data_IF_982991257824
#
_entry.id   IF_982991257824
#
_cell.length_a   1.000
_cell.length_b   1.000
_cell.length_c   1.000
_cell.angle_alpha   90.00
_cell.angle_beta   90.00
_cell.angle_gamma   90.00
#
_symmetry.space_group_name_H-M   'P 1'
#
loop_
_entity.id
_entity.type
_entity.pdbx_description
1 polymer ?
#
# COMPACT_ATOMS: atom_id res chain seq x y z
N UNK A 1 -0.44 14.44 2.53
CA UNK A 1 -0.88 13.90 4.05
C UNK A 1 -1.47 12.49 3.53
N UNK A 2 -0.72 11.76 3.93
CA UNK A 2 -0.81 9.77 3.21
C UNK A 2 0.77 9.48 3.70
N UNK A 3 1.14 9.35 4.97
CA UNK A 3 1.93 8.70 5.89
C UNK A 3 1.10 7.27 6.44
N UNK A 4 1.21 6.23 5.69
CA UNK A 4 1.15 4.58 5.68
C UNK A 4 2.11 4.25 7.12
N UNK A 5 1.72 4.35 8.12
CA UNK A 5 2.43 3.58 9.59
C UNK A 5 1.76 2.30 9.63
N UNK A 6 1.60 1.52 8.90
CA UNK A 6 1.53 0.33 9.39
C UNK A 6 2.88 0.19 10.24
N UNK A 7 2.32 -0.10 11.50
CA UNK A 7 3.65 0.24 12.58
C UNK A 7 4.48 -0.68 12.56
N UNK A 8 5.19 -1.83 11.76
CA UNK A 8 6.07 -2.70 11.62
C UNK A 8 6.89 -2.49 10.10
N UNK A 9 5.96 -2.79 9.14
CA UNK A 9 6.50 -3.01 8.08
C UNK A 9 6.62 -1.85 6.95
N UNK A 10 8.05 -1.12 6.88
CA UNK A 10 8.14 -0.55 6.46
C UNK A 10 8.65 -0.72 4.81
N UNK A 11 7.53 0.09 3.86
CA UNK A 11 7.06 -0.63 2.50
C UNK A 11 8.25 0.45 1.52
N UNK A 12 8.18 0.18 0.09
CA UNK A 12 8.69 0.71 -0.65
C UNK A 12 7.20 1.10 -1.29
N UNK A 13 7.40 2.85 -1.35
CA UNK A 13 6.05 2.83 -1.94
C UNK A 13 6.12 2.93 -3.51
N UNK A 14 7.03 2.55 -4.80
CA UNK A 14 6.91 2.33 -6.04
C UNK A 14 7.15 1.06 -6.30
N UNK A 15 6.88 -0.04 -5.17
CA UNK A 15 6.99 -1.35 -5.68
C UNK A 15 5.51 -1.95 -4.89
N UNK A 16 5.24 -1.27 -3.61
CA UNK A 16 4.54 -2.01 -2.46
C UNK A 16 5.16 -2.96 -1.71
N UNK A 17 6.74 -3.16 -2.16
CA UNK A 17 7.36 -4.21 -1.68
C UNK A 17 7.38 -3.95 0.07
N UNK A 18 7.81 -4.99 1.22
CA UNK A 18 8.06 -4.63 2.20
C UNK A 18 9.52 -4.90 2.63
N UNK A 19 10.28 -4.11 3.13
CA UNK A 19 11.60 -3.45 2.89
C UNK A 19 12.45 -4.22 4.21
N UNK A 20 11.39 -4.71 5.01
CA UNK A 20 12.15 -6.47 5.97
C UNK A 20 12.25 -7.75 5.56
N UNK A 21 11.35 -7.62 4.73
CA UNK A 21 10.83 -8.85 3.89
C UNK A 21 11.18 -8.62 2.46
N UNK A 22 11.48 -9.85 1.80
CA UNK A 22 11.59 -10.14 0.43
C UNK A 22 10.63 -10.77 0.00
N UNK A 23 10.09 -10.27 -1.54
CA UNK A 23 9.07 -11.27 -2.14
C UNK A 23 7.41 -11.06 -0.87
N UNK A 24 7.39 -10.14 -0.24
CA UNK A 24 6.30 -9.35 0.35
C UNK A 24 5.60 -8.04 0.33
N UNK A 25 4.36 -8.04 -0.37
CA UNK A 25 3.78 -7.23 -0.90
C UNK A 25 2.79 -6.70 -0.24
N UNK A 26 2.23 -5.73 0.55
CA UNK A 26 1.23 -5.06 0.88
C UNK A 26 0.17 -3.96 0.48
N UNK A 27 -0.94 -4.15 -0.16
CA UNK A 27 -2.01 -3.13 -1.07
C UNK A 27 -3.15 -2.95 -0.28
N UNK A 28 -4.13 -2.41 -0.55
CA UNK A 28 -5.13 -2.07 0.24
C UNK A 28 -5.35 -1.47 1.30
N UNK A 29 -6.48 -1.12 2.35
CA UNK A 29 -6.59 -0.96 3.55
C UNK A 29 -5.88 -1.50 4.63
N UNK A 30 -5.35 -2.89 4.31
CA UNK A 30 -4.26 -2.99 5.46
C UNK A 30 -3.09 -2.21 5.52
N UNK A 31 -2.57 -1.37 4.34
CA UNK A 31 -1.87 0.08 4.51
C UNK A 31 -2.88 1.31 5.51
N UNK A 32 -1.63 1.61 6.72
CA UNK A 32 -2.09 3.21 6.55
C UNK A 32 -2.66 3.91 6.05
N UNK A 33 -3.85 3.80 5.55
CA UNK A 33 -3.83 4.77 4.03
C UNK A 33 -5.40 5.19 4.60
N UNK A 34 -5.47 6.35 4.89
CA UNK A 34 -7.28 7.00 5.47
C UNK A 34 -7.22 7.76 4.59
N UNK A 35 -8.91 8.09 3.61
CA UNK A 35 -9.01 8.51 3.31
C UNK A 35 -10.48 9.59 3.32
N UNK A 36 -11.06 10.43 2.88
CA UNK A 36 -12.40 11.01 3.05
C UNK A 36 -13.58 9.85 2.68
N UNK A 37 -14.68 9.84 2.78
CA UNK A 37 -15.83 9.08 2.08
C UNK A 37 -15.80 9.32 0.70
N UNK A 38 -16.21 8.90 -0.51
CA UNK A 38 -16.28 9.18 -1.87
C UNK A 38 -15.65 8.45 -2.61
N UNK A 39 -15.59 6.94 -2.12
CA UNK A 39 -14.22 6.35 -3.13
C UNK A 39 -12.73 6.55 -3.04
N UNK A 40 -12.22 7.38 -2.07
CA UNK A 40 -11.00 7.71 -1.91
C UNK A 40 -10.27 6.00 -1.48
N UNK A 41 -10.92 5.52 -0.52
CA UNK A 41 -10.15 4.24 -0.05
C UNK A 41 -10.21 2.95 -1.18
N UNK A 42 -11.46 3.22 -2.23
CA UNK A 42 -11.56 2.26 -3.42
C UNK A 42 -10.39 2.59 -4.15
N UNK A 43 -10.40 3.90 -4.64
CA UNK A 43 -8.78 4.40 -5.57
C UNK A 43 -7.63 3.96 -5.11
N UNK A 44 -7.40 4.20 -3.36
CA UNK A 44 -6.19 3.75 -3.15
C UNK A 44 -6.01 2.12 -2.86
N UNK A 45 -6.78 1.16 -2.84
CA UNK A 45 -6.59 0.01 -2.69
C UNK A 45 -6.67 -0.48 -4.48
N UNK A 46 -7.35 0.35 -5.37
CA UNK A 46 -6.89 -0.45 -6.66
C UNK A 46 -5.33 -0.49 -7.21
N UNK A 47 -5.09 1.15 -6.86
CA UNK A 47 -3.59 2.17 -7.08
C UNK A 47 -2.87 1.17 -6.85
N UNK A 48 -2.80 0.68 -5.07
CA UNK A 48 -1.72 -0.16 -4.97
C UNK A 48 -2.11 -0.99 -5.17
N UNK A 49 -2.71 -2.05 -4.91
CA UNK A 49 -2.98 -3.51 -5.86
C UNK A 49 -2.35 -3.38 -6.99
N UNK A 50 -2.51 -2.67 -8.10
CA UNK A 50 -1.90 -2.79 -9.30
C UNK A 50 -0.79 -2.56 -9.14
N UNK A 51 0.22 -1.04 -8.21
CA UNK A 51 2.13 -1.52 -8.03
C UNK A 51 2.48 -2.91 -7.70
N UNK A 52 1.94 -3.45 -6.31
CA UNK A 52 2.50 -4.54 -6.04
C UNK A 52 2.03 -5.49 -7.17
N UNK A 53 0.98 -5.73 -7.95
CA UNK A 53 1.16 -6.81 -8.98
C UNK A 53 1.57 -6.90 -10.14
N UNK A 54 2.26 -5.59 -10.97
CA UNK A 54 3.11 -4.64 -11.44
C UNK A 54 4.84 -5.91 -11.68
N UNK A 55 5.35 -6.18 -10.34
CA UNK A 55 6.42 -6.74 -10.22
C UNK A 55 6.61 -7.88 -10.71
N UNK A 56 6.86 -8.40 -11.60
CA UNK A 56 7.36 -9.86 -12.08
C UNK A 56 8.43 -10.38 -11.38
#
# INVERSE_FOLDING_TARGET
MISSRLSGFMIVMASMQSKKCKNLYFAGEVLDIDAITGGYNLQAAWSTGFLAGQLK
#
